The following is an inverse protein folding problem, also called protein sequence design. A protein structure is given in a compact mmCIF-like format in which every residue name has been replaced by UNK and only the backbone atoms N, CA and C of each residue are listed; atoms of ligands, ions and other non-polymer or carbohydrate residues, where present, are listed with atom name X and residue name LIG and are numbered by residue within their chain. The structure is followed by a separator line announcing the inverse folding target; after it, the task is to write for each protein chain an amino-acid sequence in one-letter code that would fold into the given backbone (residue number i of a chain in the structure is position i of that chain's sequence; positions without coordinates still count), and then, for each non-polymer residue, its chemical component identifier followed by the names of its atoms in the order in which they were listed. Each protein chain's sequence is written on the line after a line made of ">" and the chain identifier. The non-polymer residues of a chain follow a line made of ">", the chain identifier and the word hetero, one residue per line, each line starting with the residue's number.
data_IF_753536917365
#
_entry.id   IF_753536917365
#
_cell.length_a   1.000
_cell.length_b   1.000
_cell.length_c   1.000
_cell.angle_alpha   90.00
_cell.angle_beta   90.00
_cell.angle_gamma   90.00
#
_symmetry.space_group_name_H-M   'P 1'
#
loop_
_entity.id
_entity.type
_entity.pdbx_description
1 polymer ?
#
# COMPACT_ATOMS: atom_id res chain seq x y z
N UNK A 1 24.32 0.76 29.50
CA UNK A 1 22.98 0.17 28.55
C UNK A 1 22.92 1.09 27.79
N UNK A 2 22.98 0.48 26.61
CA UNK A 2 22.69 1.25 24.99
C UNK A 2 20.87 0.95 25.49
N UNK A 3 20.77 2.00 25.02
CA UNK A 3 19.14 1.47 24.76
C UNK A 3 18.79 0.62 23.54
N UNK A 4 18.20 -0.31 23.34
CA UNK A 4 18.01 -0.90 21.81
C UNK A 4 16.72 -0.80 21.69
N UNK A 5 15.99 -0.04 21.91
CA UNK A 5 15.06 0.88 21.33
C UNK A 5 15.60 1.73 19.51
N UNK A 6 14.47 1.66 19.39
CA UNK A 6 14.49 2.25 17.98
C UNK A 6 14.85 3.79 18.19
N UNK A 7 15.88 4.51 17.34
CA UNK A 7 16.14 5.52 17.36
C UNK A 7 15.37 6.86 17.11
N UNK A 8 15.41 7.97 17.75
CA UNK A 8 14.35 9.19 17.32
C UNK A 8 14.20 9.48 15.52
N UNK A 9 15.51 9.06 15.23
CA UNK A 9 15.54 9.28 13.93
C UNK A 9 14.88 7.95 13.14
N UNK A 10 14.84 6.74 13.78
CA UNK A 10 14.21 5.86 12.91
C UNK A 10 12.66 6.15 13.24
N UNK A 11 12.14 6.37 14.44
CA UNK A 11 11.14 6.89 15.04
C UNK A 11 10.03 7.46 13.72
N UNK A 12 11.08 8.75 13.62
CA UNK A 12 10.61 9.90 12.57
C UNK A 12 10.33 9.69 11.25
N UNK A 13 11.44 8.73 10.57
CA UNK A 13 11.22 7.60 9.04
C UNK A 13 9.73 7.08 9.10
N UNK A 14 9.89 6.19 10.18
CA UNK A 14 8.59 5.22 10.15
C UNK A 14 7.52 6.32 9.81
N UNK A 15 7.41 7.23 10.73
CA UNK A 15 6.13 8.92 10.97
C UNK A 15 5.65 9.08 9.35
N UNK A 16 6.84 9.37 8.76
CA UNK A 16 7.11 10.20 7.31
C UNK A 16 6.68 8.71 6.27
N UNK A 17 6.79 7.55 6.48
CA UNK A 17 6.59 6.59 5.69
C UNK A 17 4.97 6.08 5.67
N UNK A 18 4.36 6.22 7.41
CA UNK A 18 3.31 6.40 7.50
C UNK A 18 2.45 7.07 6.68
N UNK A 19 3.06 8.43 7.08
CA UNK A 19 2.38 9.51 6.12
C UNK A 19 1.87 9.26 5.00
N UNK A 20 3.23 9.11 3.50
CA UNK A 20 3.16 8.64 2.60
C UNK A 20 1.97 7.90 2.11
N UNK A 21 2.17 6.38 2.74
CA UNK A 21 0.85 5.15 2.50
C UNK A 21 -0.24 5.29 2.85
N UNK A 22 -0.82 6.45 3.71
CA UNK A 22 -2.28 6.82 4.18
C UNK A 22 -2.63 7.83 3.00
N UNK A 23 -1.77 9.22 2.62
CA UNK A 23 -2.03 10.09 1.56
C UNK A 23 -2.37 9.18 0.18
N UNK A 24 -1.20 8.10 -0.11
CA UNK A 24 -0.97 7.54 -1.23
C UNK A 24 -2.72 6.82 -0.85
N UNK A 25 -3.39 5.87 -0.11
CA UNK A 25 -4.52 5.29 0.30
C UNK A 25 -5.20 6.08 -0.49
N UNK A 26 -5.67 7.08 0.71
CA UNK A 26 -7.00 8.43 0.39
C UNK A 26 -6.80 9.02 -0.96
N UNK A 27 -5.74 8.95 -1.80
CA UNK A 27 -5.82 9.36 -3.24
C UNK A 27 -6.46 8.25 -3.92
N UNK A 28 -6.83 7.05 -3.56
CA UNK A 28 -7.21 5.87 -4.17
C UNK A 28 -9.00 6.54 -4.25
N UNK A 29 -9.34 6.19 -5.23
CA UNK A 29 -11.19 5.86 -5.66
C UNK A 29 -11.60 4.66 -4.69
N UNK A 30 -12.94 5.10 -4.16
CA UNK A 30 -13.44 4.71 -2.71
C UNK A 30 -13.55 3.36 -2.89
N UNK A 31 -13.91 2.98 -4.05
CA UNK A 31 -13.94 1.32 -4.99
C UNK A 31 -12.52 0.69 -4.87
N UNK A 32 -11.25 1.47 -5.02
CA UNK A 32 -10.11 0.77 -5.34
C UNK A 32 -9.34 0.93 -3.65
N UNK A 33 -9.85 1.86 -2.58
CA UNK A 33 -9.38 1.92 -1.18
C UNK A 33 -9.87 0.83 -0.62
N UNK A 34 -11.29 0.16 -0.45
CA UNK A 34 -11.90 -0.55 0.23
C UNK A 34 -11.59 -1.97 0.18
N UNK A 35 -10.96 -2.10 -1.09
CA UNK A 35 -10.46 -3.59 -1.76
C UNK A 35 -9.04 -3.73 -1.23
N UNK A 36 -8.51 -2.67 -1.06
CA UNK A 36 -6.77 -3.07 -0.53
C UNK A 36 -6.65 -2.69 0.63
N UNK A 37 -7.91 -2.12 1.16
CA UNK A 37 -7.99 -2.34 3.35
C UNK A 37 -8.27 -3.84 3.49
N UNK A 38 -9.66 -4.36 3.29
CA UNK A 38 -10.27 -5.57 3.39
C UNK A 38 -9.06 -6.24 3.13
N UNK A 39 -8.23 -6.85 1.75
CA UNK A 39 -7.55 -7.26 1.12
C UNK A 39 -5.90 -7.84 1.79
N UNK A 40 -5.16 -6.39 1.63
CA UNK A 40 -4.11 -6.38 1.76
C UNK A 40 -4.04 -5.85 3.49
N UNK A 41 -4.78 -4.91 4.32
CA UNK A 41 -4.75 -4.81 5.15
C UNK A 41 -5.18 -5.86 6.53
N UNK A 42 -6.85 -6.00 6.06
CA UNK A 42 -7.55 -6.79 6.88
C UNK A 42 -6.94 -7.86 6.65
N UNK A 43 -6.54 -8.96 5.68
CA UNK A 43 -6.37 -9.88 5.67
C UNK A 43 -7.47 -11.03 5.19
N UNK A 44 -8.83 -9.87 4.66
CA UNK A 44 -9.72 -10.99 3.63
C UNK A 44 -9.65 -11.66 2.45
N UNK A 45 -9.84 -12.74 2.37
CA UNK A 45 -10.21 -13.75 1.17
C UNK A 45 -10.83 -12.20 0.12
N UNK A 46 -10.22 -13.18 -1.33
CA UNK A 46 -11.50 -12.27 -2.46
C UNK A 46 -12.57 -12.53 -2.34
N UNK A 47 -13.36 -14.17 -2.33
CA UNK A 47 -14.69 -14.52 -1.89
C UNK A 47 -15.27 -13.59 -0.80
N UNK A 48 -14.65 -13.06 0.69
CA UNK A 48 -15.26 -13.03 1.68
C UNK A 48 -15.72 -11.29 1.16
N UNK A 49 -14.98 -10.61 0.43
CA UNK A 49 -14.78 -9.56 0.03
C UNK A 49 -15.76 -8.78 -1.17
N UNK A 50 -15.76 -10.06 -2.03
CA UNK A 50 -16.86 -10.56 -3.23
C UNK A 50 -18.53 -10.20 -2.31
N UNK A 51 -18.54 -10.91 -1.80
CA UNK A 51 -19.58 -11.14 -0.62
C UNK A 51 -20.07 -9.74 0.25
N UNK A 52 -18.90 -8.97 0.86
CA UNK A 52 -19.12 -7.72 1.48
C UNK A 52 -19.15 -6.35 0.44
N UNK A 53 -19.16 -6.54 -0.26
CA UNK A 53 -18.96 -5.62 -1.38
C UNK A 53 -20.23 -5.86 -2.53
N UNK A 54 -20.83 -7.18 -2.51
CA UNK A 54 -21.30 -7.48 -3.68
C UNK A 54 -21.44 -7.44 -5.04
N UNK A 55 -19.91 -7.60 -5.09
CA UNK A 55 -19.44 -7.81 -6.76
C UNK A 55 -18.56 -8.67 -7.21
N UNK A 56 -18.87 -9.01 -8.09
CA UNK A 56 -18.18 -10.57 -8.84
C UNK A 56 -16.76 -10.50 -8.41
N UNK A 57 -16.34 -11.66 -7.62
CA UNK A 57 -14.90 -12.05 -7.74
C UNK A 57 -13.64 -11.29 -8.76
N UNK A 58 -14.00 -11.62 -10.06
CA UNK A 58 -13.40 -10.41 -11.16
C UNK A 58 -13.64 -9.48 -10.90
N UNK A 59 -14.33 -8.83 -10.48
CA UNK A 59 -14.14 -7.34 -10.15
C UNK A 59 -13.48 -7.03 -9.30
N UNK A 60 -12.86 -7.67 -7.98
CA UNK A 60 -12.54 -7.63 -6.87
C UNK A 60 -10.90 -8.02 -7.12
N UNK A 61 -10.44 -8.80 -7.76
CA UNK A 61 -9.35 -8.92 -8.51
C UNK A 61 -8.87 -7.84 -9.57
N UNK A 62 -9.40 -7.37 -10.39
CA UNK A 62 -9.25 -6.62 -11.02
C UNK A 62 -9.18 -5.06 -10.77
N UNK A 63 -10.34 -4.91 -9.37
CA UNK A 63 -9.89 -3.41 -8.57
C UNK A 63 -8.47 -3.73 -8.23
N UNK A 64 -8.43 -4.76 -7.11
CA UNK A 64 -7.13 -4.86 -6.34
C UNK A 64 -5.51 -4.89 -7.22
N UNK A 65 -5.91 -5.16 -8.28
CA UNK A 65 -4.41 -5.03 -9.32
C UNK A 65 -4.13 -3.47 -9.54
N UNK A 66 -5.21 -3.05 -10.01
CA UNK A 66 -5.29 -1.60 -10.72
C UNK A 66 -5.11 -0.61 -9.27
N UNK A 67 -5.51 -0.88 -8.39
CA UNK A 67 -5.42 -0.36 -6.96
C UNK A 67 -3.60 -0.27 -6.28
N UNK A 68 -3.42 -1.24 -6.55
CA UNK A 68 -1.75 -1.99 -6.05
C UNK A 68 -0.86 -1.24 -6.99
N UNK A 69 -1.05 -0.99 -8.07
CA UNK A 69 -0.30 0.00 -9.38
C UNK A 69 -0.58 1.21 -8.99
N UNK A 70 -1.79 1.84 -8.75
CA UNK A 70 -1.65 3.21 -8.18
C UNK A 70 -1.22 3.21 -6.71
N UNK A 71 -0.85 2.62 -5.87
CA UNK A 71 -0.52 2.70 -5.15
C UNK A 71 1.37 2.35 -5.00
N UNK A 72 1.65 1.96 -5.82
CA UNK A 72 3.04 1.55 -5.77
C UNK A 72 3.09 2.84 -6.92
N UNK A 73 2.81 3.33 -7.93
CA UNK A 73 2.84 4.71 -8.76
C UNK A 73 3.35 6.27 -7.43
N UNK A 74 2.04 6.29 -6.90
CA UNK A 74 2.08 6.74 -5.83
C UNK A 74 2.65 6.87 -5.28
N UNK A 75 3.54 5.83 -4.28
CA UNK A 75 4.89 5.70 -3.25
C UNK A 75 6.21 6.14 -3.93
N UNK A 76 6.47 5.90 -5.79
CA UNK A 76 7.35 6.48 -6.52
C UNK A 76 7.74 7.75 -5.86
N UNK A 77 6.61 8.49 -5.37
CA UNK A 77 7.11 9.78 -5.57
C UNK A 77 7.90 10.29 -3.82
N UNK A 78 8.04 8.83 -3.09
CA UNK A 78 8.34 9.15 -1.56
C UNK A 78 9.49 7.86 -1.61
N UNK A 79 10.13 7.73 -2.37
CA UNK A 79 11.00 6.68 -2.91
C UNK A 79 11.76 6.76 -1.85
N UNK A 80 12.71 7.41 -1.61
CA UNK A 80 13.48 7.42 -0.54
C UNK A 80 13.18 6.84 1.34
N UNK A 81 12.04 7.36 1.52
CA UNK A 81 11.36 6.37 2.96
C UNK A 81 10.89 5.32 2.32
N UNK A 82 10.68 4.79 1.14
CA UNK A 82 11.24 3.41 0.85
C UNK A 82 12.45 2.50 1.54
N UNK A 83 11.50 1.45 2.28
CA UNK A 83 12.68 0.36 2.35
C UNK A 83 13.50 0.12 1.42
N UNK A 84 14.88 -0.16 1.12
CA UNK A 84 15.95 -0.86 0.13
C UNK A 84 15.15 -1.76 -0.08
N UNK A 85 14.52 -2.68 0.46
CA UNK A 85 14.20 -4.21 -0.08
C UNK A 85 12.66 -3.42 -1.41
N UNK A 86 12.22 -2.33 -1.38
CA UNK A 86 10.46 -2.01 -1.43
C UNK A 86 11.28 -0.92 -3.23
N UNK A 87 12.27 -0.48 -2.79
CA UNK A 87 12.97 0.36 -3.87
C UNK A 87 13.35 -0.73 -5.59
N UNK A 88 11.94 -0.97 -6.06
CA UNK A 88 12.11 -1.32 -7.15
C UNK A 88 12.96 -0.38 -8.21
N UNK A 89 13.87 -1.22 -8.86
CA UNK A 89 14.75 -0.73 -9.93
C UNK A 89 13.63 -0.72 -11.39
N UNK A 90 13.87 0.89 -11.30
CA UNK A 90 12.98 1.44 -12.54
C UNK A 90 13.62 0.74 -13.83
N UNK A 91 13.39 -0.20 -14.16
CA UNK A 91 14.16 -0.90 -15.54
C UNK A 91 13.08 -0.75 -16.21
N UNK A 92 13.14 0.21 -16.87
CA UNK A 92 12.81 1.19 -18.29
C UNK A 92 13.85 -0.20 -19.04
N UNK A 93 12.70 -0.98 -19.28
CA UNK A 93 12.91 -1.96 -21.04
C UNK A 93 12.16 -0.59 -21.62
N UNK A 94 13.25 0.08 -22.45
CA UNK A 94 13.80 0.96 -23.67
C UNK A 94 12.97 -0.36 -25.09
#
# INVERSE_FOLDING_TARGET
>A
MADDGPSPEDTLEREELNQALQDCLQRLDEEFRAVVIMVDIEGMDYQEVSTALHRPLGTIKSRLARARLKMRDCLHRFWELLPPAFRLENTRSA
#
